data_IF_776606942068
#
_entry.id   IF_776606942068
#
_cell.length_a   1.000
_cell.length_b   1.000
_cell.length_c   1.000
_cell.angle_alpha   90.00
_cell.angle_beta   90.00
_cell.angle_gamma   90.00
#
_symmetry.space_group_name_H-M   'P 1'
#
loop_
_entity.id
_entity.type
_entity.pdbx_description
1 polymer ?
#
# COMPACT_ATOMS: atom_id res chain seq x y z
N UNK A 1 7.33 -11.98 14.34
CA UNK A 1 8.00 -13.24 13.56
C UNK A 1 8.43 -12.40 12.13
N UNK A 2 9.58 -12.77 11.66
CA UNK A 2 9.94 -12.19 10.03
C UNK A 2 9.33 -12.54 9.22
N UNK A 3 8.22 -11.70 8.77
CA UNK A 3 7.21 -11.91 7.28
C UNK A 3 8.00 -12.45 6.55
N UNK A 4 9.34 -12.43 5.98
CA UNK A 4 9.74 -12.81 4.78
C UNK A 4 10.94 -13.80 5.18
N UNK A 5 11.67 -14.34 4.20
CA UNK A 5 12.61 -15.11 3.79
C UNK A 5 14.20 -14.91 4.43
N UNK A 6 15.35 -15.40 5.34
CA UNK A 6 16.03 -14.96 4.95
C UNK A 6 17.11 -15.28 3.91
N UNK A 7 16.56 -16.49 2.81
CA UNK A 7 17.19 -16.90 1.69
C UNK A 7 15.69 -17.86 1.32
N UNK A 8 15.76 -17.86 0.32
CA UNK A 8 14.86 -18.82 -0.92
C UNK A 8 15.36 -20.31 -1.90
N UNK A 9 14.75 -21.08 -1.77
CA UNK A 9 15.37 -21.97 -3.33
C UNK A 9 15.18 -21.15 -4.15
N UNK A 10 16.25 -21.22 -4.88
CA UNK A 10 16.45 -21.34 -6.59
C UNK A 10 17.00 -22.06 -7.34
N UNK A 11 16.37 -22.48 -8.75
CA UNK A 11 16.15 -23.54 -9.49
C UNK A 11 17.35 -22.73 -10.40
N UNK A 12 18.20 -24.47 -10.90
CA UNK A 12 19.74 -23.98 -11.05
C UNK A 12 19.06 -24.19 -12.80
N UNK A 13 18.07 -24.14 -13.25
CA UNK A 13 17.46 -24.32 -14.54
C UNK A 13 16.62 -22.84 -14.91
N UNK A 14 16.81 -21.74 -13.68
CA UNK A 14 16.12 -21.00 -14.27
C UNK A 14 16.54 -19.82 -15.19
N UNK A 15 17.76 -19.99 -15.69
CA UNK A 15 17.93 -19.43 -17.01
C UNK A 15 17.80 -19.92 -17.97
N UNK A 16 17.38 -21.56 -18.19
CA UNK A 16 16.53 -21.72 -19.50
C UNK A 16 15.06 -22.36 -19.71
N UNK A 17 14.49 -21.56 -18.27
CA UNK A 17 12.93 -21.32 -18.27
C UNK A 17 12.82 -20.37 -20.13
N UNK A 18 11.78 -20.95 -20.74
CA UNK A 18 11.27 -20.61 -22.30
C UNK A 18 10.67 -18.83 -21.59
N UNK A 19 10.42 -18.35 -20.57
CA UNK A 19 9.99 -17.19 -19.77
C UNK A 19 10.86 -16.11 -19.78
N UNK A 20 12.08 -16.66 -19.17
CA UNK A 20 13.18 -16.42 -18.57
C UNK A 20 14.06 -15.60 -19.72
N UNK A 21 14.12 -16.76 -20.79
CA UNK A 21 14.95 -16.88 -22.06
C UNK A 21 14.42 -15.58 -22.79
N UNK A 22 13.19 -15.76 -23.15
CA UNK A 22 12.41 -14.21 -23.68
C UNK A 22 12.56 -13.02 -23.37
N UNK A 23 12.79 -13.00 -22.06
CA UNK A 23 13.09 -11.72 -21.01
C UNK A 23 14.67 -11.45 -21.23
N UNK A 24 15.35 -12.10 -21.34
CA UNK A 24 16.62 -12.59 -22.05
C UNK A 24 16.92 -11.76 -23.20
N UNK A 25 16.57 -12.34 -24.08
CA UNK A 25 16.52 -11.91 -25.33
C UNK A 25 16.33 -10.56 -25.82
N UNK A 26 15.43 -10.00 -24.81
CA UNK A 26 14.64 -8.82 -25.13
C UNK A 26 15.25 -7.74 -24.12
N UNK A 27 16.03 -8.14 -23.17
CA UNK A 27 16.30 -6.90 -22.16
C UNK A 27 17.80 -7.42 -22.13
N UNK A 28 18.08 -8.43 -22.42
CA UNK A 28 19.64 -8.77 -21.80
C UNK A 28 19.95 -9.53 -20.58
N UNK A 29 20.92 -9.32 -20.23
CA UNK A 29 21.21 -9.72 -18.90
C UNK A 29 21.01 -8.62 -17.99
N UNK A 30 20.34 -7.36 -18.04
CA UNK A 30 19.25 -6.33 -17.49
C UNK A 30 17.83 -7.42 -16.98
N UNK A 31 17.30 -7.59 -17.78
CA UNK A 31 16.41 -8.88 -17.96
C UNK A 31 16.34 -9.87 -16.70
N UNK A 32 17.38 -10.67 -16.93
CA UNK A 32 17.55 -11.88 -15.62
C UNK A 32 17.73 -11.24 -14.39
N UNK A 33 18.88 -10.15 -14.45
CA UNK A 33 19.02 -9.37 -13.36
C UNK A 33 18.08 -9.41 -12.30
N UNK A 34 17.04 -7.94 -13.08
CA UNK A 34 15.51 -7.92 -12.73
C UNK A 34 14.72 -8.98 -12.12
N UNK A 35 14.48 -10.13 -13.13
CA UNK A 35 13.93 -11.21 -12.51
C UNK A 35 14.50 -11.42 -11.39
N UNK A 36 15.46 -12.00 -10.73
CA UNK A 36 16.14 -12.34 -9.86
C UNK A 36 15.56 -11.57 -8.82
N UNK A 37 16.19 -10.14 -8.98
CA UNK A 37 15.84 -8.84 -7.94
C UNK A 37 14.29 -9.23 -7.60
N UNK A 38 13.37 -9.29 -8.40
CA UNK A 38 12.27 -9.19 -7.95
C UNK A 38 11.71 -10.38 -7.17
N UNK A 39 12.10 -11.62 -7.54
CA UNK A 39 12.00 -12.65 -6.66
C UNK A 39 12.75 -12.33 -5.13
N UNK A 40 13.95 -12.05 -5.31
CA UNK A 40 14.36 -11.52 -3.95
C UNK A 40 13.51 -10.72 -2.88
N UNK A 41 13.02 -9.55 -3.58
CA UNK A 41 11.97 -8.62 -3.07
C UNK A 41 10.85 -9.12 -2.65
N UNK A 42 10.32 -9.85 -3.69
CA UNK A 42 8.87 -11.05 -3.12
C UNK A 42 9.73 -11.73 -1.86
N UNK A 43 10.50 -12.69 -1.68
CA UNK A 43 11.07 -13.10 -0.69
C UNK A 43 11.17 -12.49 0.23
N UNK A 44 11.75 -11.88 0.38
CA UNK A 44 12.34 -10.83 1.60
C UNK A 44 10.68 -10.27 1.99
N UNK A 45 10.22 -10.23 1.39
CA UNK A 45 8.60 -9.61 1.90
C UNK A 45 7.38 -10.19 2.85
N UNK A 46 7.07 -12.39 1.97
CA UNK A 46 5.99 -12.76 1.82
C UNK A 46 6.22 -13.64 0.41
N UNK A 47 4.99 -13.72 0.19
CA UNK A 47 4.59 -14.46 -1.19
C UNK A 47 4.09 -13.59 -2.28
N UNK A 48 4.15 -12.02 -2.43
CA UNK A 48 3.75 -10.87 -3.24
C UNK A 48 5.05 -9.53 -3.13
N UNK A 49 5.10 -9.20 -4.01
CA UNK A 49 5.42 -7.95 -3.91
C UNK A 49 4.74 -6.60 -4.18
N UNK A 50 4.16 -5.47 -3.71
CA UNK A 50 3.39 -4.63 -3.79
C UNK A 50 4.14 -3.59 -5.25
N UNK A 51 3.33 -3.49 -6.61
CA UNK A 51 3.97 -3.07 -7.57
C UNK A 51 3.07 -1.81 -8.01
N UNK A 52 3.48 -0.68 -7.41
CA UNK A 52 2.61 0.60 -7.29
C UNK A 52 3.31 1.48 -8.40
N UNK A 53 2.72 2.50 -8.79
CA UNK A 53 3.51 4.07 -9.59
C UNK A 53 4.96 4.00 -8.90
N UNK A 54 5.76 4.06 -7.93
CA UNK A 54 6.63 4.33 -7.29
C UNK A 54 7.79 3.11 -7.24
N UNK A 55 7.46 1.90 -7.78
CA UNK A 55 7.62 0.63 -7.06
C UNK A 55 9.14 0.90 -8.39
N UNK A 56 9.03 1.08 -9.63
CA UNK A 56 9.95 0.94 -10.67
C UNK A 56 10.84 2.31 -10.54
N UNK A 57 11.06 3.23 -9.68
CA UNK A 57 11.83 4.19 -9.25
C UNK A 57 12.88 3.57 -8.30
N UNK A 58 11.81 3.37 -7.44
CA UNK A 58 13.26 2.42 -5.97
C UNK A 58 13.69 1.32 -6.81
N UNK A 59 12.95 0.63 -7.63
CA UNK A 59 13.54 -0.23 -8.08
C UNK A 59 15.19 -0.23 -8.70
N UNK A 60 14.53 0.96 -9.83
CA UNK A 60 15.87 1.31 -10.50
C UNK A 60 17.22 1.64 -9.43
N UNK A 61 16.31 2.71 -8.73
CA UNK A 61 17.77 3.55 -7.52
C UNK A 61 18.42 2.62 -7.32
N UNK A 62 17.70 1.58 -6.67
CA UNK A 62 18.34 0.63 -5.95
C UNK A 62 19.47 -0.39 -6.91
N UNK A 63 18.85 -0.88 -8.15
CA UNK A 63 19.25 -1.27 -8.87
C UNK A 63 20.89 -0.67 -9.74
N UNK A 64 21.14 0.08 -9.65
CA UNK A 64 22.63 0.67 -9.69
C UNK A 64 21.97 1.36 -11.35
N UNK A 65 23.52 1.97 -12.05
CA UNK A 65 23.49 2.34 -13.14
C UNK A 65 22.59 1.53 -14.46
N UNK A 66 22.08 2.38 -15.30
CA UNK A 66 21.98 1.30 -16.35
C UNK A 66 20.39 1.04 -16.02
N UNK A 67 19.78 0.51 -15.02
CA UNK A 67 18.58 0.31 -14.83
C UNK A 67 17.21 1.99 -14.32
N UNK A 68 16.76 1.99 -15.65
CA UNK A 68 15.85 2.74 -15.43
C UNK A 68 13.79 2.36 -15.40
N UNK A 69 13.62 3.27 -14.50
CA UNK A 69 11.99 3.04 -14.06
C UNK A 69 10.94 2.12 -15.84
N UNK A 70 11.39 3.25 -16.92
CA UNK A 70 10.84 2.46 -18.02
C UNK A 70 11.69 1.06 -18.45
N UNK A 71 12.23 1.03 -18.47
CA UNK A 71 13.12 -0.28 -18.53
C UNK A 71 12.50 -1.32 -17.69
N UNK A 72 12.58 -1.00 -16.39
CA UNK A 72 12.19 -2.11 -15.25
C UNK A 72 10.83 -2.40 -15.46
N UNK A 73 10.10 -1.45 -15.74
CA UNK A 73 8.26 -1.90 -16.31
C UNK A 73 7.88 -2.70 -17.46
N UNK A 74 9.02 -2.19 -18.42
CA UNK A 74 9.07 -3.05 -19.80
C UNK A 74 9.27 -4.22 -19.10
N UNK A 75 10.30 -4.81 -18.51
CA UNK A 75 10.56 -5.83 -18.15
C UNK A 75 9.60 -6.46 -17.41
N UNK A 76 9.07 -6.22 -16.53
CA UNK A 76 8.09 -6.07 -15.67
C UNK A 76 6.65 -6.74 -16.57
N UNK A 77 6.35 -6.28 -16.84
CA UNK A 77 5.20 -6.62 -18.90
C UNK A 77 5.76 -7.43 -19.31
N UNK A 78 6.73 -8.03 -19.77
CA UNK A 78 7.37 -8.56 -20.17
C UNK A 78 7.51 -9.94 -19.23
N UNK A 79 7.58 -10.02 -18.39
CA UNK A 79 7.55 -11.09 -17.20
C UNK A 79 6.23 -11.58 -17.27
N UNK A 80 5.31 -10.65 -17.18
CA UNK A 80 3.77 -11.07 -16.44
C UNK A 80 3.16 -11.24 -18.44
N UNK A 81 3.64 -10.82 -19.21
CA UNK A 81 3.10 -11.34 -20.19
C UNK A 81 3.16 -12.85 -20.85
N UNK A 82 4.51 -13.53 -20.47
CA UNK A 82 4.97 -14.83 -20.55
C UNK A 82 4.23 -15.46 -19.16
N UNK A 83 3.63 -14.91 -18.19
CA UNK A 83 3.15 -15.70 -17.28
C UNK A 83 4.40 -16.18 -16.34
N UNK A 84 5.30 -15.24 -16.25
CA UNK A 84 5.84 -15.83 -14.78
C UNK A 84 5.44 -14.43 -13.41
N UNK A 85 4.76 -13.60 -13.68
CA UNK A 85 3.88 -12.89 -12.78
C UNK A 85 2.30 -13.38 -13.19
N UNK A 86 1.43 -13.65 -12.07
CA UNK A 86 -0.10 -13.22 -12.50
C UNK A 86 -0.55 -11.62 -12.66
N UNK A 87 -0.87 -11.58 -13.87
CA UNK A 87 -1.53 -10.91 -15.09
C UNK A 87 -2.40 -9.97 -14.36
N UNK A 88 -3.31 -11.05 -13.94
CA UNK A 88 -4.74 -10.46 -13.51
C UNK A 88 -4.60 -9.74 -11.68
N UNK A 89 -3.90 -10.19 -11.16
CA UNK A 89 -3.24 -9.86 -9.88
C UNK A 89 -1.99 -8.65 -10.03
N UNK A 90 -1.54 -8.44 -11.08
CA UNK A 90 -0.65 -7.32 -11.65
C UNK A 90 -1.55 -6.10 -11.95
N UNK A 91 -2.59 -6.23 -12.61
CA UNK A 91 -3.58 -5.61 -12.72
C UNK A 91 -4.76 -4.57 -12.25
N UNK A 92 -4.93 -5.66 -11.17
CA UNK A 92 -6.05 -5.44 -10.43
C UNK A 92 -5.60 -4.74 -9.25
N UNK A 93 -4.77 -5.74 -8.46
CA UNK A 93 -4.21 -5.32 -7.06
C UNK A 93 -2.56 -4.75 -7.25
N UNK A 94 -1.72 -4.24 -8.42
CA UNK A 94 -0.62 -3.60 -8.31
C UNK A 94 0.27 -4.69 -7.43
N UNK A 95 0.19 -5.89 -7.71
CA UNK A 95 1.15 -6.62 -7.33
C UNK A 95 1.93 -7.84 -8.08
N UNK A 96 3.12 -8.08 -7.60
CA UNK A 96 3.89 -9.19 -8.74
C UNK A 96 3.82 -10.69 -7.24
N UNK A 97 3.54 -11.74 -8.14
CA UNK A 97 3.48 -12.92 -7.41
C UNK A 97 2.91 -14.30 -8.73
N UNK A 98 2.88 -15.07 -8.46
CA UNK A 98 2.30 -16.09 -9.14
C UNK A 98 2.21 -17.53 -8.22
N UNK A 99 1.93 -18.62 -8.68
CA UNK A 99 1.28 -19.49 -8.37
C UNK A 99 2.55 -20.39 -7.50
N UNK A 100 3.01 -20.07 -8.60
CA UNK A 100 5.00 -20.80 -8.11
C UNK A 100 5.56 -20.02 -6.99
N UNK A 101 5.77 -18.80 -7.49
CA UNK A 101 5.94 -18.04 -6.09
C UNK A 101 5.11 -18.17 -4.50
N UNK A 102 4.16 -18.29 -4.79
CA UNK A 102 3.20 -18.44 -3.26
C UNK A 102 3.74 -20.08 -3.19
N UNK A 103 3.62 -20.81 -3.76
CA UNK A 103 4.02 -22.27 -3.26
C UNK A 103 5.53 -22.65 -2.99
N UNK A 104 6.68 -22.00 -3.42
CA UNK A 104 7.55 -22.00 -2.88
C UNK A 104 7.83 -21.10 -1.45
N UNK A 105 7.26 -19.95 -1.48
CA UNK A 105 7.47 -19.20 -0.06
C UNK A 105 6.57 -19.88 1.40
N UNK A 106 5.55 -20.90 0.67
CA UNK A 106 4.24 -21.49 2.03
C UNK A 106 5.26 -21.97 2.28
N UNK A 107 5.57 -23.55 1.37
CA UNK A 107 6.42 -24.30 1.72
C UNK A 107 7.47 -23.94 2.56
N UNK A 108 8.44 -22.77 1.99
CA UNK A 108 9.56 -22.59 3.13
C UNK A 108 9.13 -21.96 4.71
N UNK A 109 7.97 -21.90 5.03
CA UNK A 109 7.17 -21.02 5.93
C UNK A 109 6.28 -22.33 6.37
N UNK A 110 6.83 -23.64 6.24
CA UNK A 110 5.71 -24.96 6.70
C UNK A 110 6.29 -24.90 8.45
N UNK A 111 7.21 -24.78 8.78
CA UNK A 111 7.92 -24.35 10.32
C UNK A 111 7.02 -23.58 11.25
N UNK A 112 6.41 -22.47 10.32
CA UNK A 112 5.80 -21.50 11.08
C UNK A 112 4.48 -21.76 11.58
N UNK A 113 4.51 -21.44 13.15
CA UNK A 113 3.40 -21.06 13.72
C UNK A 113 1.85 -21.24 13.12
N UNK A 114 2.34 -19.64 12.27
CA UNK A 114 0.74 -19.04 11.75
C UNK A 114 1.64 -17.92 10.38
N UNK A 115 0.88 -18.01 9.49
CA UNK A 115 0.96 -17.16 8.43
C UNK A 115 -0.30 -16.24 8.16
N UNK A 116 -0.61 -15.12 7.82
CA UNK A 116 -1.38 -14.41 7.77
C UNK A 116 -1.31 -13.98 6.23
N UNK A 117 -2.48 -14.49 5.97
CA UNK A 117 -2.44 -14.27 3.73
C UNK A 117 -3.99 -13.48 3.97
N UNK A 118 -3.71 -12.77 2.70
CA UNK A 118 -5.06 -11.96 2.39
C UNK A 118 -5.48 -13.01 1.24
N UNK A 119 -6.78 -13.34 1.41
CA UNK A 119 -7.95 -14.40 -0.39
C UNK A 119 -7.59 -13.93 -1.24
N UNK A 120 -8.07 -11.96 -1.23
CA UNK A 120 -7.85 -11.85 -2.85
C UNK A 120 -6.35 -11.92 -3.44
N UNK A 121 -5.58 -12.36 -2.92
CA UNK A 121 -4.34 -12.05 -3.56
C UNK A 121 -3.78 -14.01 -3.60
N UNK A 122 -4.08 -14.70 -2.75
CA UNK A 122 -4.00 -16.11 -3.05
C UNK A 122 -4.24 -16.55 -4.34
N UNK A 123 -3.36 -17.52 -4.91
CA UNK A 123 -3.55 -18.25 -6.23
C UNK A 123 -3.00 -19.87 -5.66
N UNK A 124 -3.04 -20.25 -4.55
CA UNK A 124 -2.59 -21.65 -4.33
C UNK A 124 -4.26 -22.13 -3.52
N UNK A 125 -4.47 -23.44 -2.54
CA UNK A 125 -4.94 -23.85 -1.70
C UNK A 125 -4.84 -23.48 -0.72
N UNK A 126 -5.37 -22.87 0.07
CA UNK A 126 -5.30 -23.18 1.56
C UNK A 126 -4.95 -24.25 2.18
N UNK A 127 -5.75 -24.85 1.72
CA UNK A 127 -5.65 -26.71 2.18
C UNK A 127 -4.72 -27.52 2.05
N UNK A 128 -3.74 -27.35 1.29
CA UNK A 128 -2.18 -27.48 0.69
C UNK A 128 -1.16 -27.11 2.57
N UNK A 129 -1.55 -26.23 3.10
CA UNK A 129 -0.69 -25.44 4.29
C UNK A 129 -1.69 -25.33 5.54
N UNK A 130 -1.36 -26.15 6.57
CA UNK A 130 -1.89 -26.34 7.77
C UNK A 130 -1.35 -25.01 8.82
N UNK A 131 -0.79 -23.98 8.01
CA UNK A 131 0.07 -22.54 9.12
C UNK A 131 -1.04 -21.75 8.74
N UNK A 132 -1.62 -21.46 7.53
CA UNK A 132 -2.22 -20.42 7.01
C UNK A 132 -3.54 -20.04 7.48
N UNK A 133 -3.52 -18.62 8.17
CA UNK A 133 -4.47 -17.96 8.13
C UNK A 133 -5.08 -17.24 7.51
N UNK A 134 -5.88 -17.01 7.06
CA UNK A 134 -6.90 -16.16 5.88
C UNK A 134 -7.52 -15.30 6.53
N UNK A 135 -7.09 -13.94 6.01
CA UNK A 135 -7.29 -12.78 6.50
C UNK A 135 -8.75 -12.55 6.23
N UNK A 136 -9.89 -13.39 6.49
CA UNK A 136 -11.16 -12.68 5.76
C UNK A 136 -11.59 -11.19 6.35
N UNK A 137 -11.97 -10.52 5.40
CA UNK A 137 -12.47 -9.48 5.86
C UNK A 137 -13.74 -9.79 5.79
N UNK A 138 -14.52 -9.30 7.16
CA UNK A 138 -15.87 -9.42 7.35
C UNK A 138 -16.89 -8.69 6.67
N UNK A 139 -16.65 -9.49 5.16
CA UNK A 139 -17.93 -9.08 4.10
C UNK A 139 -19.27 -9.81 4.92
N UNK A 140 -20.07 -9.29 5.43
CA UNK A 140 -21.66 -9.27 5.70
C UNK A 140 -22.47 -9.73 4.60
N UNK A 141 -22.21 -11.13 4.18
CA UNK A 141 -23.01 -11.33 2.88
C UNK A 141 -23.40 -12.92 3.43
N UNK A 142 -23.91 -13.16 4.10
CA UNK A 142 -25.22 -14.41 4.41
C UNK A 142 -26.21 -14.33 3.44
N UNK A 143 -25.86 -14.68 2.02
CA UNK A 143 -26.66 -14.93 0.71
C UNK A 143 -26.92 -16.47 0.92
N UNK A 144 -28.09 -16.71 1.95
CA UNK A 144 -28.24 -18.41 1.62
C UNK A 144 -29.16 -17.86 -0.22
N UNK A 145 -28.21 -19.43 -0.76
CA UNK A 145 -28.91 -19.26 -2.57
C UNK A 145 -27.61 -20.39 -2.80
N UNK A 146 -28.16 -21.73 -2.67
CA UNK A 146 -27.99 -22.84 -3.11
C UNK A 146 -26.95 -23.47 -3.78
N UNK A 147 -25.65 -23.38 -3.95
CA UNK A 147 -25.36 -24.93 -4.93
C UNK A 147 -25.40 -26.26 -3.86
N UNK A 148 -26.40 -26.53 -4.67
CA UNK A 148 -26.39 -28.60 -4.80
C UNK A 148 -25.29 -28.81 -5.24
N UNK A 149 -24.47 -29.51 -4.55
CA UNK A 149 -23.87 -31.22 -5.32
C UNK A 149 -23.46 -31.68 -3.92
N UNK A 150 -23.68 -32.69 -3.94
CA UNK A 150 -23.89 -33.89 -2.74
C UNK A 150 -22.42 -34.65 -2.42
N UNK A 151 -21.87 -34.33 -1.39
CA UNK A 151 -20.95 -35.32 -1.06
C UNK A 151 -20.91 -36.11 0.56
N UNK A 152 -21.34 -36.72 0.89
CA UNK A 152 -21.47 -37.35 2.47
C UNK A 152 -20.15 -37.23 3.24
N UNK A 153 -20.21 -37.02 3.91
CA UNK A 153 -19.48 -37.28 5.56
C UNK A 153 -20.75 -37.72 6.55
N UNK A 154 -20.97 -38.45 7.09
CA UNK A 154 -21.81 -38.95 7.98
C UNK A 154 -20.78 -38.69 9.09
N UNK A 155 -20.69 -38.14 10.24
CA UNK A 155 -20.80 -38.58 11.67
C UNK A 155 -22.02 -37.72 12.60
N UNK A 156 -22.23 -38.80 13.73
CA UNK A 156 -23.10 -38.41 14.90
C UNK A 156 -22.84 -38.18 15.47
N UNK A 157 -23.18 -36.76 16.39
CA UNK A 157 -23.46 -36.43 17.64
C UNK A 157 -24.26 -36.76 18.41
N UNK A 158 -24.48 -37.57 19.25
CA UNK A 158 -25.07 -38.02 20.32
C UNK A 158 -25.74 -38.21 21.60
N UNK A 159 -26.21 -37.17 21.73
CA UNK A 159 -27.19 -36.95 23.14
C UNK A 159 -26.11 -36.72 24.08
N UNK A 160 -26.05 -36.34 24.69
CA UNK A 160 -26.37 -36.43 26.46
C UNK A 160 -26.63 -35.20 27.13
N UNK A 161 -27.90 -35.16 27.74
CA UNK A 161 -29.01 -35.00 28.24
C UNK A 161 -28.59 -34.66 29.82
N UNK A 162 -29.13 -33.62 30.40
CA UNK A 162 -29.17 -34.18 32.27
C UNK A 162 -29.90 -32.48 32.34
N UNK A 163 -30.22 -32.28 33.34
CA UNK A 163 -31.94 -31.54 34.13
C UNK A 163 -31.04 -30.85 34.90
N UNK A 164 -31.79 -29.65 34.83
CA UNK A 164 -33.05 -28.82 35.68
C UNK A 164 -31.93 -28.29 36.88
N UNK A 165 -32.00 -27.22 37.79
CA UNK A 165 -33.15 -26.54 38.73
C UNK A 165 -32.86 -25.07 38.34
N UNK A 166 -34.49 -24.49 39.40
CA UNK A 166 -35.14 -23.26 38.95
C UNK A 166 -34.29 -22.72 40.57
N UNK A 167 -34.47 -21.36 39.97
CA UNK A 167 -34.16 -20.25 41.68
C UNK A 167 -34.34 -18.58 40.78
N UNK A 168 -35.69 -18.19 40.98
CA UNK A 168 -35.81 -16.86 41.08
C UNK A 168 -34.82 -15.73 40.93
N UNK A 169 -36.17 -14.56 40.79
CA UNK A 169 -35.79 -12.89 41.09
C UNK A 169 -35.22 -11.84 40.63
N UNK A 170 -35.52 -11.33 39.95
CA UNK A 170 -36.04 -9.67 39.79
C UNK A 170 -34.62 -8.83 39.71
N UNK A 171 -34.67 -8.35 38.17
CA UNK A 171 -34.97 -6.91 38.16
C UNK A 171 -34.28 -5.98 36.91
N UNK A 172 -35.67 -6.16 36.09
CA UNK A 172 -35.57 -4.45 36.22
C UNK A 172 -34.55 -3.75 35.33
N UNK A 173 -35.33 -3.18 34.77
CA UNK A 173 -34.73 -1.53 33.87
C UNK A 173 -34.86 -1.59 32.56
N UNK A 174 -36.13 -0.25 31.88
CA UNK A 174 -36.00 0.08 30.83
C UNK A 174 -36.17 -0.48 29.53
N UNK A 175 -37.26 -0.44 28.58
CA UNK A 175 -37.21 -0.27 27.65
C UNK A 175 -37.07 0.92 26.98
N UNK A 176 -36.38 1.19 25.79
CA UNK A 176 -36.45 2.13 24.89
C UNK A 176 -36.54 1.92 23.68
N UNK A 177 -37.46 2.29 22.66
CA UNK A 177 -37.64 2.71 21.11
C UNK A 177 -36.65 2.95 20.64
N UNK A 178 -37.04 2.47 19.28
CA UNK A 178 -36.70 2.40 17.47
C UNK A 178 -36.44 3.73 17.54
N UNK A 179 -35.62 4.16 16.34
CA UNK A 179 -35.56 5.05 15.99
C UNK A 179 -34.90 5.04 14.72
N UNK A 180 -35.72 4.46 13.54
CA UNK A 180 -35.17 4.67 12.02
C UNK A 180 -34.77 6.57 12.03
N UNK A 181 -33.66 6.66 11.52
CA UNK A 181 -33.48 7.71 10.31
C UNK A 181 -33.24 7.42 9.21
N UNK A 182 -34.25 8.03 8.68
CA UNK A 182 -34.13 8.56 6.71
C UNK A 182 -33.14 9.68 7.11
N UNK A 183 -32.40 9.75 6.46
CA UNK A 183 -31.13 11.19 5.99
C UNK A 183 -31.23 11.14 4.45
N UNK A 184 -31.83 12.41 4.44
CA UNK A 184 -32.10 13.04 2.62
C UNK A 184 -30.97 12.91 2.28
N UNK A 185 -30.61 13.11 1.06
CA UNK A 185 -29.88 13.39 -0.47
C UNK A 185 -29.34 14.65 -0.39
N UNK A 186 -28.58 15.26 -0.17
CA UNK A 186 -28.23 16.64 -0.47
C UNK A 186 -26.63 16.62 -0.86
N UNK A 187 -26.42 17.48 -1.55
CA UNK A 187 -25.72 17.66 -2.82
C UNK A 187 -24.88 18.78 -2.66
N UNK A 188 -23.84 19.15 -1.53
CA UNK A 188 -22.68 20.20 -1.48
C UNK A 188 -22.20 20.18 -0.29
N UNK A 189 -20.69 20.07 -0.55
CA UNK A 189 -19.95 20.32 0.13
C UNK A 189 -19.95 20.95 1.55
N UNK A 190 -20.36 22.26 0.92
CA UNK A 190 -20.46 23.44 2.39
C UNK A 190 -21.26 23.68 3.60
N UNK A 191 -22.16 21.98 3.91
CA UNK A 191 -23.29 22.43 4.58
C UNK A 191 -22.31 21.12 5.21
N UNK A 192 -21.81 20.40 5.82
CA UNK A 192 -21.41 19.21 6.18
C UNK A 192 -20.93 19.91 7.94
N UNK A 193 -21.59 19.79 8.93
CA UNK A 193 -20.89 20.08 10.17
C UNK A 193 -19.73 19.86 10.71
N UNK A 194 -18.62 18.51 10.27
CA UNK A 194 -17.61 18.45 10.71
C UNK A 194 -16.54 19.16 9.56
N UNK A 195 -15.61 19.82 10.51
CA UNK A 195 -14.21 20.17 9.85
C UNK A 195 -13.49 19.57 9.33
N UNK A 196 -13.20 18.29 9.35
CA UNK A 196 -12.79 17.08 8.43
C UNK A 196 -13.03 17.24 7.20
N UNK A 197 -14.23 17.44 6.82
CA UNK A 197 -14.69 17.43 5.26
C UNK A 197 -13.74 19.00 4.51
N UNK A 198 -14.21 19.71 4.89
CA UNK A 198 -13.99 21.04 4.94
C UNK A 198 -12.06 20.76 4.49
N UNK A 199 -10.95 20.67 5.45
CA UNK A 199 -9.68 20.66 5.05
C UNK A 199 -9.46 19.45 4.31
N UNK A 200 -9.88 18.26 4.34
CA UNK A 200 -10.02 17.24 3.31
C UNK A 200 -10.17 17.73 1.76
N UNK A 201 -11.03 18.22 1.62
CA UNK A 201 -11.98 19.18 0.58
C UNK A 201 -10.49 19.50 -0.08
N UNK A 202 -10.56 21.26 0.35
CA UNK A 202 -9.43 21.82 0.12
C UNK A 202 -7.98 21.76 0.29
N UNK A 203 -7.25 20.66 0.37
CA UNK A 203 -5.74 20.46 0.58
C UNK A 203 -5.70 18.90 0.14
N UNK A 204 -6.67 18.18 0.18
CA UNK A 204 -6.35 17.03 -0.87
C UNK A 204 -6.75 16.99 -2.05
N UNK A 205 -8.70 16.45 -2.07
CA UNK A 205 -8.86 17.04 -3.54
C UNK A 205 -10.65 17.27 -3.33
N UNK A 206 -11.35 17.20 -4.16
CA UNK A 206 -12.99 17.17 -3.81
C UNK A 206 -13.37 16.04 -3.38
N UNK A 207 -14.74 15.99 -2.82
CA UNK A 207 -14.57 14.66 -2.44
C UNK A 207 -15.94 14.31 -3.24
N UNK A 208 -15.52 13.75 -4.07
CA UNK A 208 -16.08 12.89 -5.56
C UNK A 208 -17.12 11.77 -5.53
N UNK A 209 -16.98 11.03 -4.89
CA UNK A 209 -17.52 10.04 -4.22
C UNK A 209 -18.02 9.46 -3.04
N UNK A 210 -19.19 8.67 -3.17
CA UNK A 210 -20.20 8.15 -2.18
C UNK A 210 -19.24 7.29 -1.34
N UNK A 211 -18.52 7.08 -1.35
CA UNK A 211 -17.67 5.66 -0.39
C UNK A 211 -16.22 6.54 -0.12
N UNK A 212 -16.07 7.19 -0.60
CA UNK A 212 -15.27 8.57 0.24
C UNK A 212 -15.55 9.35 0.89
N UNK A 213 -16.91 9.66 0.77
CA UNK A 213 -17.47 10.59 1.97
C UNK A 213 -17.74 9.38 2.77
N UNK A 214 -18.46 8.39 2.88
CA UNK A 214 -18.50 7.48 3.72
C UNK A 214 -17.28 6.73 5.22
N UNK A 215 -16.43 6.41 4.11
CA UNK A 215 -14.83 6.50 4.91
C UNK A 215 -14.52 7.85 5.89
N UNK A 216 -14.65 8.72 5.37
CA UNK A 216 -14.77 10.03 6.02
C UNK A 216 -15.20 10.32 7.10
N UNK A 217 -16.75 9.93 6.60
CA UNK A 217 -17.47 9.84 8.23
C UNK A 217 -17.38 8.85 9.13
N UNK A 218 -16.87 7.71 8.55
CA UNK A 218 -16.81 6.63 9.45
C UNK A 218 -15.63 6.48 10.20
N UNK A 219 -14.48 7.65 9.92
CA UNK A 219 -13.46 8.09 10.31
C UNK A 219 -13.51 9.26 11.56
N UNK A 220 -14.46 9.65 11.45
CA UNK A 220 -14.84 11.30 12.28
C UNK A 220 -15.80 10.47 13.27
N UNK A 221 -16.99 8.93 13.12
CA UNK A 221 -17.55 8.78 13.78
C UNK A 221 -16.60 8.07 15.08
N UNK A 222 -15.34 7.15 14.54
CA UNK A 222 -14.88 6.22 15.45
C UNK A 222 -13.62 6.99 15.95
N UNK A 223 -12.87 8.60 15.05
CA UNK A 223 -11.76 9.19 16.31
C UNK A 223 -12.25 10.41 16.82
N UNK A 224 -13.12 10.69 16.07
CA UNK A 224 -13.58 12.32 16.53
C UNK A 224 -13.24 13.08 15.08
N UNK A 225 -14.24 14.08 15.29
CA UNK A 225 -13.67 15.03 14.02
C UNK A 225 -12.15 15.83 14.59
N UNK A 226 -11.72 16.56 15.56
CA UNK A 226 -10.55 17.12 16.00
C UNK A 226 -9.77 16.02 15.49
N UNK A 227 -9.46 14.57 15.64
CA UNK A 227 -8.54 14.32 15.61
C UNK A 227 -7.95 13.85 14.05
N UNK A 228 -9.32 13.59 13.54
CA UNK A 228 -9.32 13.23 11.79
C UNK A 228 -8.67 14.54 10.86
N UNK A 229 -9.13 15.85 11.49
CA UNK A 229 -8.74 17.06 11.06
C UNK A 229 -7.05 17.17 11.75
N UNK A 230 -6.87 17.20 12.35
CA UNK A 230 -4.87 17.04 12.77
C UNK A 230 -4.10 15.83 11.70
N UNK A 231 -4.94 14.49 11.77
CA UNK A 231 -4.01 14.02 10.77
C UNK A 231 -4.24 14.05 9.27
N UNK A 232 -5.29 14.68 9.08
CA UNK A 232 -5.70 15.34 7.13
C UNK A 232 -4.16 16.33 7.60
N UNK A 233 -4.21 17.23 8.22
CA UNK A 233 -3.12 18.67 8.30
C UNK A 233 -1.62 17.60 8.03
N UNK A 234 -1.45 16.91 8.91
CA UNK A 234 -0.03 16.05 9.34
C UNK A 234 0.06 15.44 8.08
N UNK A 235 -1.13 14.29 7.10
CA UNK A 235 -0.58 13.91 5.49
C UNK A 235 -0.64 15.19 4.92
N UNK A 236 -1.19 16.41 4.98
CA UNK A 236 -0.60 17.38 3.68
C UNK A 236 0.86 17.98 4.04
N UNK A 237 1.07 18.25 5.40
CA UNK A 237 2.32 18.88 5.55
C UNK A 237 3.69 17.48 5.22
N UNK A 238 3.30 16.47 5.27
CA UNK A 238 4.38 15.19 5.03
C UNK A 238 4.38 15.03 3.16
N UNK A 239 2.92 15.95 2.96
CA UNK A 239 2.57 15.70 0.79
C UNK A 239 2.49 14.14 0.90
N UNK A 240 2.30 13.72 1.94
CA UNK A 240 1.41 12.16 1.93
C UNK A 240 -0.03 12.06 2.03
N UNK A 241 -0.88 13.38 0.49
CA UNK A 241 -2.13 13.35 0.96
C UNK A 241 -2.95 12.07 0.28
N UNK A 242 -3.08 11.18 1.21
CA UNK A 242 -4.53 10.20 0.70
C UNK A 242 -4.49 9.69 2.53
N UNK A 243 -6.40 8.63 1.83
CA UNK A 243 -6.85 8.97 3.01
C UNK A 243 -6.25 7.43 3.68
N UNK A 244 -5.35 6.61 3.04
CA UNK A 244 -4.80 5.43 3.19
C UNK A 244 -3.45 5.56 4.70
N UNK A 245 -2.84 6.99 4.35
CA UNK A 245 -1.44 7.45 5.04
C UNK A 245 -2.16 7.99 6.49
N UNK A 246 -3.76 9.30 6.23
CA UNK A 246 -4.13 9.46 7.17
C UNK A 246 -4.78 8.42 8.48
N UNK A 247 -5.68 7.15 8.01
CA UNK A 247 -5.90 6.26 8.71
C UNK A 247 -4.64 5.65 9.26
N UNK A 248 -3.28 5.57 8.33
CA UNK A 248 -1.99 5.31 9.69
C UNK A 248 -1.83 6.07 10.72
N UNK A 249 -2.28 7.24 10.58
CA UNK A 249 -1.53 8.08 11.75
C UNK A 249 -2.85 8.20 13.05
N UNK A 250 -3.91 7.68 12.28
CA UNK A 250 -5.01 7.79 13.21
C UNK A 250 -4.89 6.59 14.01
N UNK A 251 -4.70 4.95 13.43
CA UNK A 251 -4.56 4.04 13.86
C UNK A 251 -3.11 4.14 15.06
N UNK A 252 -2.02 4.77 14.12
CA UNK A 252 -1.20 5.02 15.12
C UNK A 252 -1.05 5.60 16.71
N UNK A 253 -2.19 6.63 16.88
CA UNK A 253 -2.33 7.40 17.67
C UNK A 253 -3.35 6.98 18.87
N UNK A 254 -3.97 6.04 17.92
CA UNK A 254 -5.00 4.93 18.97
C UNK A 254 -4.44 4.45 19.85
N UNK A 255 -3.10 3.76 19.07
CA UNK A 255 -2.38 2.55 19.81
C UNK A 255 -1.16 3.01 20.83
N UNK A 256 -1.07 4.46 19.70
CA UNK A 256 0.81 5.13 20.90
C UNK A 256 0.46 6.70 21.80
N UNK A 257 -0.53 6.98 21.37
CA UNK A 257 -1.42 8.11 21.74
C UNK A 257 -1.27 9.19 20.98
N UNK A 258 -1.67 10.38 21.39
CA UNK A 258 -1.33 11.59 20.12
C UNK A 258 -0.21 12.18 20.23
N UNK A 259 0.54 11.71 19.42
CA UNK A 259 1.99 12.30 19.39
C UNK A 259 1.69 14.38 18.58
N UNK A 260 1.83 14.81 19.78
CA UNK A 260 1.92 16.60 18.91
C UNK A 260 3.36 16.93 18.37
N UNK A 261 3.23 16.63 16.85
CA UNK A 261 4.46 16.81 16.36
C UNK A 261 4.71 18.37 16.20
N UNK A 262 4.43 19.24 16.90
CA UNK A 262 4.70 20.89 16.54
C UNK A 262 6.36 20.72 17.54
N UNK A 263 7.23 19.68 17.84
CA UNK A 263 8.40 19.05 18.02
C UNK A 263 9.06 18.53 17.00
N UNK A 264 8.74 17.97 15.85
CA UNK A 264 9.35 17.56 14.81
C UNK A 264 10.48 17.98 13.89
N UNK A 265 10.32 19.32 14.12
CA UNK A 265 11.87 19.79 12.89
C UNK A 265 12.91 19.85 13.84
N UNK A 266 13.26 19.43 15.36
CA UNK A 266 14.77 19.27 15.67
C UNK A 266 15.08 18.22 16.02
N UNK A 267 14.51 17.08 15.46
CA UNK A 267 15.41 15.70 16.17
C UNK A 267 16.16 15.20 14.39
N UNK A 268 16.26 15.78 13.46
CA UNK A 268 17.05 15.73 12.13
C UNK A 268 17.95 16.03 11.83
N UNK A 269 19.46 16.38 12.34
CA UNK A 269 20.17 16.95 11.81
C UNK A 269 20.13 16.69 10.32
N UNK A 270 20.58 15.63 9.84
CA UNK A 270 20.63 15.23 8.69
C UNK A 270 19.64 15.42 7.36
N UNK A 271 18.55 16.08 7.73
CA UNK A 271 17.74 16.68 6.67
C UNK A 271 17.84 17.92 6.75
N UNK A 272 18.33 19.19 7.50
CA UNK A 272 18.70 19.94 7.36
C UNK A 272 20.34 20.17 6.68
N UNK A 273 20.95 19.14 6.61
CA UNK A 273 22.09 19.28 6.33
C UNK A 273 22.05 18.76 4.84
N UNK A 274 20.83 17.85 4.57
CA UNK A 274 20.88 18.05 3.28
C UNK A 274 20.54 19.28 2.26
N UNK A 275 18.82 19.48 3.44
CA UNK A 275 18.66 21.07 2.38
C UNK A 275 19.44 21.60 1.82
N UNK A 276 20.38 22.40 3.15
CA UNK A 276 21.56 23.37 2.97
C UNK A 276 22.30 23.10 1.73
N UNK A 277 23.12 21.54 1.68
CA UNK A 277 24.06 21.40 0.52
C UNK A 277 22.91 21.81 -0.93
N UNK A 278 21.91 21.80 -0.74
CA UNK A 278 20.89 21.45 -1.91
C UNK A 278 20.91 23.13 -2.07
N UNK A 279 20.82 24.00 -1.16
CA UNK A 279 20.81 25.38 -1.53
C UNK A 279 22.14 25.92 -2.15
N UNK A 280 22.75 25.11 -0.97
CA UNK A 280 24.58 25.95 -1.84
C UNK A 280 24.26 25.44 -2.87
N UNK A 281 24.65 24.43 -3.48
CA UNK A 281 24.68 23.56 -4.98
C UNK A 281 23.56 24.52 -6.47
N UNK A 282 22.21 24.65 -5.44
CA UNK A 282 21.31 25.53 -6.35
C UNK A 282 22.51 27.40 -6.71
N UNK A 283 22.15 27.65 -5.62
CA UNK A 283 23.04 29.21 -6.08
C UNK A 283 24.66 29.24 -5.81
N UNK A 284 25.15 28.17 -6.23
CA UNK A 284 26.34 28.11 -7.00
C UNK A 284 26.00 28.26 -8.20
N UNK A 285 25.22 27.52 -8.53
CA UNK A 285 25.22 27.21 -10.70
C UNK A 285 23.75 28.49 -10.80
N UNK A 286 23.04 29.39 -9.79
CA UNK A 286 22.39 30.52 -10.22
C UNK A 286 23.80 31.65 -10.40
N UNK A 287 24.90 31.51 -9.17
CA UNK A 287 25.84 32.86 -9.74
C UNK A 287 26.93 32.29 -10.83
N UNK A 288 26.89 31.14 -11.30
CA UNK A 288 27.52 30.94 -12.37
C UNK A 288 27.05 31.55 -13.57
N UNK A 289 25.66 31.43 -13.39
CA UNK A 289 25.17 31.59 -14.88
C UNK A 289 24.90 33.50 -14.49
N UNK A 290 25.01 33.95 -13.99
CA UNK A 290 24.94 35.10 -13.54
C UNK A 290 26.16 36.09 -14.13
N UNK A 291 27.18 35.07 -13.89
CA UNK A 291 28.57 35.47 -14.47
C UNK A 291 28.41 35.32 -15.98
N UNK A 292 28.42 34.48 -16.45
CA UNK A 292 27.84 34.34 -18.26
C UNK A 292 27.20 35.04 -18.64
N UNK A 293 25.57 35.58 -17.88
CA UNK A 293 24.93 36.74 -18.47
C UNK A 293 25.91 38.32 -18.36
N UNK A 294 26.75 38.42 -17.47
CA UNK A 294 27.32 39.64 -17.10
C UNK A 294 28.16 39.56 -18.29
N UNK A 295 28.96 38.86 -18.51
CA UNK A 295 30.33 38.66 -19.57
C UNK A 295 29.47 38.90 -20.80
N UNK A 296 28.62 37.80 -21.44
CA UNK A 296 27.86 37.97 -23.12
C UNK A 296 27.51 39.57 -22.97
N UNK A 297 26.65 40.42 -21.82
CA UNK A 297 26.47 41.83 -21.88
C UNK A 297 27.87 42.76 -21.84
N UNK A 298 28.72 42.46 -21.21
CA UNK A 298 29.77 42.97 -21.89
C UNK A 298 30.34 43.10 -22.91
N UNK A 299 30.35 42.11 -23.59
CA UNK A 299 30.58 41.55 -24.86
C UNK A 299 30.08 42.60 -25.85
N UNK A 300 28.34 42.58 -25.66
CA UNK A 300 27.40 43.25 -26.80
C UNK A 300 28.11 45.22 -26.48
N UNK A 301 28.31 45.30 -25.56
CA UNK A 301 28.45 47.10 -25.26
C UNK A 301 29.88 46.85 -25.69
N UNK A 302 31.38 46.13 -25.75
CA UNK A 302 32.24 46.90 -26.46
C UNK A 302 32.43 46.52 -27.83
N UNK A 303 30.93 46.01 -28.48
CA UNK A 303 31.09 45.95 -29.76
C UNK A 303 30.47 47.51 -30.47
N UNK A 304 29.67 47.93 -29.78
CA UNK A 304 28.74 49.57 -29.65
C UNK A 304 29.49 50.39 -30.04
N UNK A 305 30.50 50.47 -28.75
CA UNK A 305 31.78 51.85 -28.47
C UNK A 305 32.32 51.63 -29.88
N UNK A 306 33.23 50.33 -30.16
CA UNK A 306 34.12 50.32 -31.64
C UNK A 306 33.70 51.32 -33.12
N UNK A 307 32.49 52.08 -33.22
CA UNK A 307 31.95 52.44 -34.35
C UNK A 307 32.20 54.09 -34.35
N UNK A 308 32.65 54.57 -34.16
CA UNK A 308 33.36 56.07 -34.61
C UNK A 308 34.50 56.13 -35.19
#
# INVERSE_FOLDING_TARGET
MKRGLDFFSFDVDFFDDEKIQYVSARFGIKGEVCAIRLLTRIYRNGYFLKWDEDAPYLFAKVAGNGFTPDLVNGIVDELAKRGFFDKALLNSFGVLTSHGIQQRYFKACERRKKIEIDERLLLVDPSDFKNLQIRRSTSCYHSEKKCRHHADISNQNADISNQNADISKQSKVEESRGKERKVDVVKDPATTPYEAFRIYANNIHPISSEIEKDRLLDLIDHYGDEWVCKAIERAVMRNKRNLGYIIGILRRWETEGYDDDTAYNSRNPQHNQRKAGKQQAISAVQNLMARYEQEAQEYDEEEDDGGN
#
